data_IF_671700727597
#
_entry.id   IF_671700727597
#
_cell.length_a   1.000
_cell.length_b   1.000
_cell.length_c   1.000
_cell.angle_alpha   90.00
_cell.angle_beta   90.00
_cell.angle_gamma   90.00
#
_symmetry.space_group_name_H-M   'P 1'
#
loop_
_entity.id
_entity.type
_entity.pdbx_description
1 polymer ?
#
# COMPACT_ATOMS: atom_id res chain seq x y z
N UNK A 1 4.55 5.09 25.60
CA UNK A 1 3.64 6.17 24.37
C UNK A 1 4.46 7.43 23.44
N UNK A 2 5.28 7.18 22.83
CA UNK A 2 6.32 8.09 22.15
C UNK A 2 5.90 8.26 20.62
N UNK A 3 5.24 9.72 20.99
CA UNK A 3 4.41 9.83 19.47
C UNK A 3 5.81 10.18 18.38
N UNK A 4 5.06 9.13 17.16
CA UNK A 4 5.63 9.60 16.25
C UNK A 4 5.46 11.14 15.42
N UNK A 5 6.72 12.15 15.09
CA UNK A 5 6.69 13.68 15.01
C UNK A 5 6.29 13.84 13.31
N UNK A 6 5.30 13.84 12.52
CA UNK A 6 5.66 13.88 11.27
C UNK A 6 6.23 15.55 11.13
N UNK A 7 7.26 15.77 10.73
CA UNK A 7 7.24 17.30 10.21
C UNK A 7 6.57 18.10 8.86
N UNK A 8 5.79 18.53 9.28
CA UNK A 8 4.58 19.60 8.36
C UNK A 8 5.67 20.58 7.82
N UNK A 9 6.03 20.20 6.69
CA UNK A 9 6.83 21.66 5.78
C UNK A 9 5.73 22.56 5.37
N UNK A 10 5.40 23.62 5.85
CA UNK A 10 4.11 24.55 5.40
C UNK A 10 5.01 25.77 4.23
N UNK A 11 4.21 25.09 2.97
CA UNK A 11 5.15 26.16 1.83
C UNK A 11 3.64 26.99 1.68
N UNK A 12 4.51 28.17 1.88
CA UNK A 12 3.65 29.27 1.54
C UNK A 12 3.03 29.75 0.11
N UNK A 13 2.39 30.12 -0.12
CA UNK A 13 1.61 30.06 -1.46
C UNK A 13 1.76 31.48 -1.22
N UNK A 14 2.08 32.32 -2.59
CA UNK A 14 1.62 33.59 -3.08
C UNK A 14 0.61 33.96 -3.65
N UNK A 15 -0.30 34.98 -3.75
CA UNK A 15 -1.20 35.13 -3.98
C UNK A 15 -0.79 36.38 -5.30
N UNK A 16 -1.19 36.14 -6.45
CA UNK A 16 -0.99 36.76 -7.29
C UNK A 16 -2.37 37.22 -8.24
N UNK A 17 -3.28 38.31 -7.96
CA UNK A 17 -4.16 38.55 -8.65
C UNK A 17 -4.10 39.07 -9.92
N UNK A 18 -4.57 38.11 -11.02
CA UNK A 18 -4.19 38.75 -12.29
C UNK A 18 -6.01 38.39 -13.12
N UNK A 19 -6.06 40.15 -13.50
CA UNK A 19 -7.17 40.41 -14.06
C UNK A 19 -7.29 40.19 -15.82
N UNK A 20 -8.54 39.26 -15.80
CA UNK A 20 -8.71 38.58 -17.03
C UNK A 20 -10.17 39.20 -17.37
N UNK A 21 -9.86 40.21 -18.79
CA UNK A 21 -10.93 40.93 -19.09
C UNK A 21 -12.21 39.67 -20.29
N UNK A 22 -12.92 39.94 -20.67
CA UNK A 22 -14.14 39.20 -21.56
C UNK A 22 -14.15 40.03 -22.31
N UNK A 23 -13.96 39.11 -23.59
CA UNK A 23 -15.29 39.41 -24.68
C UNK A 23 -15.52 38.06 -25.75
N UNK A 24 -16.86 38.12 -26.36
CA UNK A 24 -17.46 36.61 -26.47
C UNK A 24 -17.52 37.18 -28.18
N UNK A 25 -17.15 35.85 -29.04
CA UNK A 25 -17.93 35.64 -30.10
C UNK A 25 -18.63 34.56 -30.51
N UNK A 26 -19.91 34.86 -30.69
CA UNK A 26 -20.70 33.32 -31.05
C UNK A 26 -21.12 33.49 -32.47
N UNK A 27 -21.62 32.52 -33.29
CA UNK A 27 -21.58 31.27 -33.47
C UNK A 27 -21.47 30.87 -35.18
N UNK A 28 -20.51 30.19 -35.71
CA UNK A 28 -21.14 29.85 -37.31
C UNK A 28 -21.10 28.19 -37.38
N UNK A 29 -22.91 27.67 -37.51
CA UNK A 29 -23.07 26.65 -37.83
C UNK A 29 -22.55 25.81 -38.90
N UNK A 30 -22.24 24.52 -39.19
CA UNK A 30 -22.42 23.35 -39.84
C UNK A 30 -23.10 21.84 -39.35
N UNK A 31 -24.31 21.14 -40.02
CA UNK A 31 -24.16 20.24 -39.71
C UNK A 31 -23.91 19.00 -40.42
N UNK A 32 -24.43 17.36 -40.55
CA UNK A 32 -23.92 16.66 -39.33
C UNK A 32 -23.48 15.62 -40.14
N UNK A 33 -22.11 14.91 -39.70
CA UNK A 33 -21.73 13.59 -40.08
C UNK A 33 -21.26 12.64 -39.07
N UNK A 34 -22.39 11.02 -39.06
CA UNK A 34 -22.35 10.64 -38.27
C UNK A 34 -21.11 9.38 -38.46
N UNK A 35 -20.07 9.41 -37.14
CA UNK A 35 -19.25 8.93 -36.85
C UNK A 35 -19.60 7.27 -37.33
N UNK A 36 -18.88 6.42 -38.08
CA UNK A 36 -18.57 4.54 -37.59
C UNK A 36 -17.60 4.70 -36.62
N UNK A 37 -18.17 2.99 -35.89
CA UNK A 37 -17.28 3.27 -34.37
C UNK A 37 -15.70 2.79 -34.36
N UNK A 38 -15.53 3.89 -33.69
CA UNK A 38 -14.12 4.25 -33.39
C UNK A 38 -13.68 2.92 -32.10
N UNK A 39 -12.69 2.09 -32.63
CA UNK A 39 -12.73 1.25 -31.24
C UNK A 39 -11.76 2.20 -30.66
N UNK A 40 -11.68 2.21 -29.44
CA UNK A 40 -11.19 2.52 -28.43
C UNK A 40 -9.92 2.53 -28.19
N UNK A 41 -8.88 3.33 -28.29
CA UNK A 41 -7.15 3.32 -27.73
C UNK A 41 -7.59 3.21 -26.32
N UNK A 42 -6.36 2.78 -25.70
CA UNK A 42 -6.38 2.91 -24.32
C UNK A 42 -5.91 4.72 -23.72
N UNK A 43 -7.37 5.30 -23.59
CA UNK A 43 -7.38 6.58 -22.40
C UNK A 43 -5.94 6.62 -21.64
N UNK A 44 -5.12 7.76 -21.85
CA UNK A 44 -4.32 7.95 -20.88
C UNK A 44 -4.90 9.00 -19.49
N UNK A 45 -5.38 8.14 -18.67
CA UNK A 45 -6.10 8.56 -17.40
C UNK A 45 -5.34 9.88 -17.10
N UNK A 46 -5.91 10.61 -16.44
CA UNK A 46 -5.04 12.02 -15.55
C UNK A 46 -4.48 11.79 -14.80
N UNK A 47 -3.35 12.23 -14.35
CA UNK A 47 -2.01 11.67 -13.79
C UNK A 47 -2.62 12.07 -12.57
N UNK A 48 -3.59 13.40 -12.10
CA UNK A 48 -4.17 12.97 -10.87
C UNK A 48 -5.10 12.23 -10.28
N UNK A 49 -5.45 11.11 -11.16
CA UNK A 49 -6.62 9.88 -11.18
C UNK A 49 -5.58 8.99 -10.57
N UNK A 50 -4.60 8.98 -11.16
CA UNK A 50 -3.29 8.16 -10.97
C UNK A 50 -2.73 8.18 -9.33
N UNK A 51 -1.62 8.98 -9.29
CA UNK A 51 -1.90 9.66 -7.82
C UNK A 51 -2.53 9.23 -7.05
N UNK A 52 -3.92 9.54 -6.89
CA UNK A 52 -4.82 9.13 -5.76
C UNK A 52 -5.23 7.98 -6.03
N UNK A 53 -5.06 7.02 -6.97
CA UNK A 53 -5.07 5.27 -7.03
C UNK A 53 -4.25 4.66 -6.17
N UNK A 54 -2.88 5.07 -6.27
CA UNK A 54 -1.57 4.43 -5.68
C UNK A 54 -2.14 4.64 -4.10
N UNK A 55 -2.30 6.05 -3.91
CA UNK A 55 -1.49 6.50 -2.41
C UNK A 55 -3.24 5.77 -1.67
N UNK A 56 -4.27 5.46 -2.44
CA UNK A 56 -5.78 4.37 -1.67
C UNK A 56 -5.30 3.56 -1.74
N UNK A 57 -4.75 2.63 -2.87
CA UNK A 57 -4.06 1.50 -2.09
C UNK A 57 -2.97 0.85 -1.34
N UNK A 58 -2.01 2.00 -1.43
CA UNK A 58 -0.78 1.75 -0.43
C UNK A 58 -1.64 1.75 1.00
N UNK A 59 -2.54 2.91 1.45
CA UNK A 59 -3.04 3.10 2.74
C UNK A 59 -3.72 1.64 2.95
N UNK A 60 -4.64 1.21 2.05
CA UNK A 60 -5.15 -0.36 2.13
C UNK A 60 -4.37 -1.69 2.25
N UNK A 61 -3.17 -1.29 1.29
CA UNK A 61 -2.00 -2.52 1.38
C UNK A 61 -1.27 -2.65 2.91
N UNK A 62 -1.51 -1.27 3.35
CA UNK A 62 -0.42 -1.62 4.87
C UNK A 62 -1.88 -1.77 5.82
N UNK A 63 -2.86 -1.50 5.67
CA UNK A 63 -4.34 -1.76 6.63
C UNK A 63 -4.15 -3.70 6.19
N UNK A 64 -3.59 -3.98 5.08
CA UNK A 64 -3.70 -5.55 5.08
C UNK A 64 -2.14 -6.47 5.38
N UNK A 65 -1.31 -5.09 5.42
CA UNK A 65 0.32 -6.17 6.23
C UNK A 65 0.05 -5.79 7.39
N UNK A 66 -0.88 -5.09 8.32
CA UNK A 66 -0.61 -5.00 9.40
C UNK A 66 -2.12 -6.73 10.15
N UNK A 67 -2.78 -6.48 8.93
CA UNK A 67 -3.76 -7.28 9.41
C UNK A 67 -3.39 -9.34 9.17
N UNK A 68 -1.99 -9.34 8.26
CA UNK A 68 -1.39 -10.78 8.10
C UNK A 68 -0.59 -10.97 9.06
N UNK A 69 -0.29 -9.89 9.90
CA UNK A 69 0.72 -10.30 11.28
C UNK A 69 -0.02 -10.38 12.51
N UNK A 70 -1.35 -9.78 12.46
CA UNK A 70 -2.39 -9.74 13.39
C UNK A 70 -2.98 -11.12 13.59
N UNK A 71 -3.06 -11.26 12.36
CA UNK A 71 -3.58 -12.97 12.51
C UNK A 71 -2.26 -14.27 12.91
N UNK A 72 -1.64 -13.84 12.26
CA UNK A 72 -0.26 -14.78 12.85
C UNK A 72 -0.08 -14.86 14.31
N UNK A 73 -0.24 -13.56 14.66
CA UNK A 73 0.08 -13.50 16.33
C UNK A 73 -1.66 -14.16 17.29
N UNK A 74 -2.60 -13.75 16.70
CA UNK A 74 -3.51 -14.75 17.46
C UNK A 74 -3.48 -15.98 16.78
N UNK A 75 -3.22 -16.54 15.87
CA UNK A 75 -2.80 -18.02 15.35
C UNK A 75 -1.87 -18.57 16.54
N UNK A 76 -1.02 -17.76 17.21
CA UNK A 76 -0.20 -18.18 18.09
C UNK A 76 -0.28 -17.73 19.85
N UNK A 77 -1.78 -17.66 19.80
CA UNK A 77 -2.43 -17.57 20.94
C UNK A 77 -1.39 -15.86 21.61
N UNK A 78 -0.84 -15.06 20.67
CA UNK A 78 -1.38 -14.10 21.71
C UNK A 78 -1.18 -12.90 20.83
N UNK A 79 -2.87 -12.49 21.46
CA UNK A 79 -3.69 -11.50 21.08
C UNK A 79 -3.15 -9.99 21.98
N UNK A 80 -2.61 -9.76 22.74
CA UNK A 80 -2.13 -8.93 23.65
C UNK A 80 -0.76 -7.95 21.98
N UNK A 81 0.09 -9.42 21.49
CA UNK A 81 0.74 -8.76 20.67
C UNK A 81 0.04 -8.17 19.34
N UNK A 82 -1.45 -9.12 18.98
CA UNK A 82 -1.91 -8.96 17.62
C UNK A 82 -2.62 -7.75 18.11
N UNK A 83 -2.92 -6.91 19.15
CA UNK A 83 -3.71 -5.73 19.34
C UNK A 83 -3.40 -4.72 18.67
N UNK A 84 -2.18 -3.98 18.84
CA UNK A 84 -1.92 -3.13 18.28
C UNK A 84 -1.40 -2.71 16.68
N UNK A 85 -1.42 -4.14 16.08
CA UNK A 85 -1.59 -4.16 14.47
C UNK A 85 -2.78 -4.42 14.17
N UNK A 86 -4.06 -4.69 14.67
CA UNK A 86 -5.37 -4.22 14.67
C UNK A 86 -6.11 -2.66 14.78
N UNK A 87 -4.92 -2.24 15.62
CA UNK A 87 -5.25 -0.80 16.32
C UNK A 87 -4.65 0.39 14.94
N UNK A 88 -3.76 -0.39 14.42
CA UNK A 88 -2.87 0.89 13.85
C UNK A 88 -4.01 1.26 12.20
N UNK A 89 -4.52 0.62 11.49
CA UNK A 89 -5.50 0.58 10.74
C UNK A 89 -6.48 1.68 11.25
N UNK A 90 -7.12 1.61 12.28
CA UNK A 90 -8.38 2.14 12.62
C UNK A 90 -7.63 3.55 12.96
N UNK A 91 -6.53 3.72 14.05
CA UNK A 91 -6.25 5.07 14.15
C UNK A 91 -5.49 6.17 13.87
N UNK A 92 -4.45 5.23 12.38
CA UNK A 92 -3.44 6.17 12.25
C UNK A 92 -3.77 6.05 10.74
N UNK A 93 -4.61 4.89 10.05
CA UNK A 93 -4.07 4.93 8.61
C UNK A 93 -6.12 5.27 7.89
N UNK A 94 -6.83 5.00 8.92
CA UNK A 94 -8.89 4.84 8.41
C UNK A 94 -8.55 6.27 8.12
N UNK A 95 -8.61 7.17 8.97
CA UNK A 95 -8.96 8.96 8.74
C UNK A 95 -8.36 9.37 7.55
N UNK A 96 -7.40 9.37 7.00
CA UNK A 96 -6.97 9.28 5.24
C UNK A 96 -7.34 8.98 4.07
N UNK A 97 -8.23 7.71 4.42
CA UNK A 97 -9.22 7.12 3.41
C UNK A 97 -10.70 7.61 3.50
N UNK A 98 -11.16 8.11 4.59
CA UNK A 98 -12.53 8.55 4.71
C UNK A 98 -12.94 9.61 3.19
N UNK A 99 -12.44 10.31 2.67
CA UNK A 99 -12.98 11.08 1.53
C UNK A 99 -12.99 10.55 0.14
N UNK A 100 -11.79 9.09 0.45
CA UNK A 100 -11.07 8.76 -0.94
C UNK A 100 -12.32 7.74 -1.49
N UNK A 101 -12.71 6.71 -0.14
CA UNK A 101 -13.81 5.51 0.23
C UNK A 101 -14.96 6.19 -0.18
N UNK A 102 -15.68 7.37 -0.06
CA UNK A 102 -16.75 8.50 -0.05
C UNK A 102 -16.96 8.54 -1.82
N UNK A 103 -15.50 9.25 -1.90
CA UNK A 103 -15.44 9.26 -3.67
C UNK A 103 -15.64 8.23 -4.16
N UNK A 104 -15.31 6.88 -3.85
CA UNK A 104 -15.12 5.62 -4.91
C UNK A 104 -16.24 5.27 -4.53
N UNK A 105 -17.57 5.23 -3.80
CA UNK A 105 -18.88 4.67 -3.21
C UNK A 105 -18.90 3.58 -2.50
N UNK A 106 -17.36 3.27 -1.56
CA UNK A 106 -17.06 2.54 -0.78
C UNK A 106 -18.32 2.84 0.44
N UNK A 107 -18.56 1.97 1.00
CA UNK A 107 -19.44 2.37 2.44
C UNK A 107 -18.11 2.52 3.60
N UNK A 108 -18.14 3.05 4.58
CA UNK A 108 -17.59 3.18 5.66
C UNK A 108 -17.65 2.09 6.50
N UNK A 109 -15.94 1.33 6.71
CA UNK A 109 -15.79 0.51 7.52
C UNK A 109 -15.26 0.36 9.12
N UNK A 110 -14.89 1.52 9.19
CA UNK A 110 -14.04 1.95 10.49
C UNK A 110 -14.19 1.39 12.05
N UNK A 111 -16.16 1.50 11.93
CA UNK A 111 -16.72 0.67 13.15
C UNK A 111 -16.34 -1.03 13.10
N UNK A 112 -15.94 -1.40 11.55
CA UNK A 112 -16.29 -3.56 11.82
C UNK A 112 -14.54 -3.10 12.39
N UNK A 113 -13.23 -2.25 11.67
CA UNK A 113 -12.35 -2.14 12.17
C UNK A 113 -11.98 -2.30 13.60
N UNK A 114 -12.89 -1.29 14.38
CA UNK A 114 -12.97 -0.47 15.61
C UNK A 114 -13.35 -2.41 16.53
N UNK A 115 -14.66 -2.95 15.69
CA UNK A 115 -14.97 -3.98 16.72
C UNK A 115 -14.22 -5.04 17.27
N UNK A 116 -12.99 -5.21 16.16
CA UNK A 116 -12.52 -6.59 16.29
C UNK A 116 -11.38 -5.88 16.84
N UNK A 117 -10.51 -4.73 16.90
CA UNK A 117 -10.27 -3.57 17.94
C UNK A 117 -10.58 -4.34 19.29
N UNK A 118 -11.21 -3.56 19.98
CA UNK A 118 -12.13 -3.69 21.14
C UNK A 118 -12.27 -4.96 21.75
N UNK A 119 -12.55 -6.09 20.64
CA UNK A 119 -12.79 -7.45 21.04
C UNK A 119 -11.33 -7.91 21.31
N UNK A 120 -10.32 -7.50 20.66
CA UNK A 120 -9.01 -8.57 20.88
C UNK A 120 -8.67 -7.86 22.24
N UNK A 121 -8.78 -6.25 22.27
CA UNK A 121 -7.97 -5.67 23.66
C UNK A 121 -8.52 -6.20 24.65
N UNK A 122 -10.12 -5.82 25.04
CA UNK A 122 -10.60 -6.29 26.22
C UNK A 122 -11.30 -7.54 26.60
N UNK A 123 -11.60 -8.63 25.11
CA UNK A 123 -12.07 -9.51 25.34
C UNK A 123 -11.58 -10.83 24.70
N UNK A 124 -10.43 -10.86 25.17
CA UNK A 124 -8.89 -11.59 23.90
C UNK A 124 -9.33 -12.90 23.40
N UNK A 125 -9.92 -13.31 24.51
CA UNK A 125 -10.58 -15.07 24.41
C UNK A 125 -12.49 -15.47 23.58
N UNK A 126 -12.94 -14.14 23.19
CA UNK A 126 -14.37 -14.29 22.51
C UNK A 126 -14.05 -15.13 21.73
N UNK A 127 -14.78 -16.09 21.22
CA UNK A 127 -15.35 -16.59 20.62
C UNK A 127 -15.43 -16.07 18.91
N UNK A 128 -15.96 -14.69 18.51
CA UNK A 128 -16.40 -14.06 17.78
C UNK A 128 -14.93 -12.99 17.23
N UNK A 129 -13.69 -13.02 17.90
CA UNK A 129 -13.13 -12.45 17.24
C UNK A 129 -12.52 -13.23 15.80
N UNK A 130 -12.26 -14.25 15.14
CA UNK A 130 -11.92 -14.62 13.62
C UNK A 130 -13.24 -14.18 13.48
N UNK A 131 -14.28 -14.31 13.47
CA UNK A 131 -15.43 -13.88 12.51
C UNK A 131 -15.39 -12.48 12.37
N UNK A 132 -15.05 -11.29 13.24
CA UNK A 132 -15.23 -10.21 13.47
C UNK A 132 -13.58 -10.00 12.70
N UNK A 133 -12.71 -10.38 12.60
CA UNK A 133 -11.30 -10.17 12.05
C UNK A 133 -11.56 -10.58 10.70
N UNK A 134 -12.32 -11.56 10.03
CA UNK A 134 -12.78 -12.06 8.78
C UNK A 134 -13.72 -10.86 7.98
N UNK A 135 -14.57 -10.30 8.55
CA UNK A 135 -15.36 -9.39 8.80
C UNK A 135 -14.38 -7.61 8.03
N UNK A 136 -13.67 -7.64 9.18
CA UNK A 136 -12.77 -6.47 8.89
C UNK A 136 -11.80 -6.75 7.54
N UNK A 137 -11.31 -8.05 7.23
CA UNK A 137 -10.45 -8.04 6.26
C UNK A 137 -11.56 -8.20 4.76
N UNK A 138 -12.53 -9.03 4.70
CA UNK A 138 -13.49 -8.44 3.76
C UNK A 138 -13.53 -7.09 3.77
N UNK A 139 -13.86 -6.07 4.44
CA UNK A 139 -13.98 -4.82 4.52
C UNK A 139 -13.20 -4.12 3.55
N UNK A 140 -11.35 -4.66 4.06
CA UNK A 140 -10.26 -3.96 3.24
C UNK A 140 -10.12 -4.36 2.11
N UNK A 141 -10.86 -5.78 1.39
CA UNK A 141 -10.68 -6.31 0.45
C UNK A 141 -11.85 -5.96 -0.58
N UNK A 142 -12.89 -5.44 -0.07
CA UNK A 142 -13.79 -4.73 -0.76
C UNK A 142 -13.99 -3.51 -1.33
N UNK A 143 -13.25 -2.55 -0.18
CA UNK A 143 -12.16 -1.21 -0.81
C UNK A 143 -11.27 -1.63 -1.81
N UNK A 144 -10.41 -2.33 -1.91
CA UNK A 144 -9.66 -2.51 -2.61
C UNK A 144 -10.27 -3.03 -3.68
N UNK A 145 -10.83 -3.90 -3.81
CA UNK A 145 -11.35 -4.20 -5.41
C UNK A 145 -12.53 -3.42 -6.13
N UNK A 146 -12.97 -2.22 -5.63
CA UNK A 146 -13.25 -1.10 -5.94
C UNK A 146 -13.10 -0.28 -7.66
N UNK A 147 -11.04 -0.68 -7.19
CA UNK A 147 -10.57 -0.69 -8.25
C UNK A 147 -10.30 -1.59 -9.73
N UNK A 148 -10.79 -1.59 -10.50
CA UNK A 148 -10.77 -2.79 -11.50
C UNK A 148 -9.25 -3.12 -11.61
N UNK A 149 -9.32 -4.38 -11.97
CA UNK A 149 -8.14 -5.10 -11.95
C UNK A 149 -7.35 -4.76 -12.55
N UNK A 150 -7.23 -4.41 -14.03
CA UNK A 150 -7.14 -3.82 -15.19
C UNK A 150 -6.23 -2.88 -14.63
N UNK A 151 -6.50 -1.29 -14.25
CA UNK A 151 -6.51 -0.82 -13.25
C UNK A 151 -5.29 -0.95 -12.14
N UNK A 152 -6.02 -1.67 -10.93
CA UNK A 152 -4.93 -1.64 -10.16
C UNK A 152 -3.25 -3.03 -10.31
N UNK A 153 -3.85 -3.58 -11.35
CA UNK A 153 -2.40 -4.42 -11.39
C UNK A 153 -1.50 -4.27 -12.34
N UNK A 154 -2.03 -2.52 -13.05
CA UNK A 154 -1.09 -2.04 -14.24
C UNK A 154 0.12 -1.57 -13.28
N UNK A 155 1.39 -2.31 -14.36
CA UNK A 155 2.81 -1.34 -13.58
C UNK A 155 2.80 -0.21 -12.95
N UNK A 156 2.09 0.53 -13.41
CA UNK A 156 2.15 2.16 -13.15
C UNK A 156 1.43 2.27 -12.05
N UNK A 157 0.76 1.15 -11.45
CA UNK A 157 0.07 1.04 -9.67
C UNK A 157 1.13 0.50 -9.01
N UNK A 158 0.79 -0.91 -8.97
CA UNK A 158 1.37 -1.65 -8.51
C UNK A 158 2.80 -1.65 -7.71
N UNK A 159 3.45 -1.09 -8.83
CA UNK A 159 4.87 -1.15 -9.01
C UNK A 159 5.01 0.23 -7.21
N UNK A 160 4.68 1.01 -8.00
CA UNK A 160 4.15 2.47 -6.80
C UNK A 160 3.87 1.20 -5.16
N UNK A 161 3.15 0.87 -5.06
CA UNK A 161 2.12 0.63 -4.25
C UNK A 161 3.18 -0.51 -3.60
N UNK A 162 3.83 -1.14 -4.28
CA UNK A 162 5.09 -2.03 -3.52
C UNK A 162 5.73 -1.32 -2.82
N UNK A 163 6.50 -0.10 -3.67
CA UNK A 163 7.91 0.47 -3.13
C UNK A 163 7.39 1.41 -2.33
N UNK A 164 5.96 2.10 -2.25
CA UNK A 164 5.90 2.10 -0.77
C UNK A 164 5.64 1.76 0.26
N UNK A 165 4.94 0.49 -0.03
CA UNK A 165 5.24 -0.57 1.31
C UNK A 165 6.48 -1.07 1.60
N UNK A 166 7.82 -0.83 0.48
CA UNK A 166 8.97 -1.26 0.84
C UNK A 166 9.52 -0.29 2.05
N UNK A 167 9.14 1.15 1.68
CA UNK A 167 10.04 2.42 2.28
C UNK A 167 9.48 2.25 3.70
N UNK A 168 7.87 1.76 4.33
CA UNK A 168 7.34 2.14 5.58
C UNK A 168 7.91 0.95 6.11
N UNK A 169 8.32 -0.55 5.33
CA UNK A 169 8.87 -1.67 6.05
C UNK A 169 9.97 -1.25 6.57
N UNK A 170 11.11 -0.81 5.35
CA UNK A 170 12.48 -0.33 6.01
C UNK A 170 12.30 0.73 7.04
N UNK A 171 11.83 1.32 7.45
CA UNK A 171 11.66 2.56 8.12
C UNK A 171 11.29 1.65 9.61
N UNK A 172 10.08 1.01 9.58
CA UNK A 172 9.95 0.16 10.95
C UNK A 172 10.92 -0.87 11.32
N UNK A 173 11.83 -1.08 10.59
CA UNK A 173 12.28 -2.70 10.48
C UNK A 173 13.97 -2.05 11.05
N UNK A 174 14.07 -0.21 10.93
CA UNK A 174 15.23 0.68 11.59
C UNK A 174 14.65 1.23 12.98
N UNK A 175 13.56 1.28 12.75
CA UNK A 175 12.84 1.73 14.17
C UNK A 175 13.31 0.42 15.46
N UNK A 176 13.06 -0.74 14.79
CA UNK A 176 12.78 -1.91 15.84
C UNK A 176 14.32 -2.32 16.33
N UNK A 177 15.38 -1.57 15.83
CA UNK A 177 16.75 -2.25 16.29
C UNK A 177 17.23 -0.80 17.42
N UNK A 178 17.57 -1.58 17.88
CA UNK A 178 18.76 -0.32 19.17
C UNK A 178 19.85 -1.52 19.67
N UNK A 179 21.14 -1.31 19.68
CA UNK A 179 22.43 -1.54 20.16
C UNK A 179 21.59 -3.35 19.85
N UNK A 180 21.72 -3.16 18.55
CA UNK A 180 21.98 -4.98 17.68
C UNK A 180 21.13 -5.54 18.85
N UNK A 181 19.93 -5.66 18.69
CA UNK A 181 18.73 -5.85 19.54
C UNK A 181 17.68 -5.24 18.85
N UNK A 182 16.46 -5.88 19.21
CA UNK A 182 14.85 -5.78 18.57
C UNK A 182 14.18 -5.54 19.74
N UNK A 183 14.31 -4.17 19.96
CA UNK A 183 13.85 -3.51 21.08
C UNK A 183 12.28 -3.34 21.19
N UNK A 184 12.03 -3.40 19.91
CA UNK A 184 10.38 -2.24 19.55
C UNK A 184 10.15 -3.88 18.46
N UNK A 185 9.37 -4.76 19.69
CA UNK A 185 8.93 -5.77 18.32
C UNK A 185 7.52 -5.51 17.74
N UNK A 186 6.79 -4.71 17.78
CA UNK A 186 5.78 -4.21 17.22
C UNK A 186 6.07 -3.46 15.99
N UNK A 187 7.45 -2.67 15.61
CA UNK A 187 8.04 -2.29 14.62
C UNK A 187 8.37 -3.26 13.46
N UNK A 188 9.40 -4.16 14.17
CA UNK A 188 9.32 -5.85 13.42
C UNK A 188 8.19 -6.18 12.85
N UNK A 189 7.32 -6.58 13.57
CA UNK A 189 6.22 -6.95 13.37
C UNK A 189 5.35 -6.38 11.99
N UNK A 190 5.21 -5.24 12.28
CA UNK A 190 4.47 -4.00 10.93
C UNK A 190 5.68 -4.42 9.93
N UNK A 191 6.65 -4.33 9.85
CA UNK A 191 7.69 -4.39 8.58
C UNK A 191 8.20 -5.82 8.23
N UNK A 192 7.66 -6.73 8.77
CA UNK A 192 7.27 -8.12 8.22
C UNK A 192 5.67 -8.11 7.80
N UNK A 193 4.68 -7.75 8.36
CA UNK A 193 3.08 -7.48 7.78
C UNK A 193 3.39 -6.80 6.23
N UNK A 194 4.16 -6.03 5.72
CA UNK A 194 4.38 -4.89 4.92
C UNK A 194 5.44 -5.63 3.85
N UNK A 195 5.86 -6.74 3.84
CA UNK A 195 7.12 -7.19 3.07
C UNK A 195 6.19 -8.74 2.95
N UNK A 196 5.82 -9.16 3.85
CA UNK A 196 4.25 -10.48 3.39
C UNK A 196 3.50 -10.05 2.38
N UNK A 197 3.03 -8.91 2.37
CA UNK A 197 1.81 -8.47 1.86
C UNK A 197 2.28 -8.25 0.07
N UNK A 198 3.28 -7.36 0.63
CA UNK A 198 4.38 -6.93 -0.85
C UNK A 198 4.94 -7.91 -1.89
N UNK A 199 5.14 -9.40 -1.29
CA UNK A 199 5.69 -10.20 -1.71
C UNK A 199 4.53 -11.23 -2.35
N UNK A 200 3.30 -11.67 -1.31
CA UNK A 200 2.83 -12.93 -1.22
C UNK A 200 1.63 -12.53 -2.53
N UNK A 201 1.11 -10.83 -2.45
CA UNK A 201 -0.11 -10.84 -2.67
C UNK A 201 0.07 -9.89 -3.97
N UNK A 202 0.58 -8.56 -3.70
CA UNK A 202 0.95 -7.55 -4.85
C UNK A 202 2.05 -7.79 -5.98
N UNK A 203 2.94 -8.61 -5.42
CA UNK A 203 4.08 -8.53 -6.69
C UNK A 203 3.68 -9.76 -7.67
N UNK A 204 3.20 -11.21 -7.25
CA UNK A 204 2.09 -12.32 -8.00
C UNK A 204 1.48 -11.43 -9.13
N UNK A 205 0.59 -10.54 -8.29
CA UNK A 205 -0.47 -9.64 -9.57
C UNK A 205 -0.28 -9.55 -10.69
N UNK A 206 1.48 -8.60 -10.63
CA UNK A 206 2.07 -8.36 -12.13
C UNK A 206 3.22 -8.83 -12.31
N UNK A 207 3.46 -10.07 -11.82
CA UNK A 207 4.79 -10.92 -11.52
C UNK A 207 4.97 -11.56 -13.42
N UNK A 208 3.72 -12.04 -13.91
CA UNK A 208 4.11 -12.70 -15.04
C UNK A 208 4.17 -11.38 -16.52
N UNK A 209 3.97 -9.88 -16.38
CA UNK A 209 3.64 -9.19 -16.88
C UNK A 209 5.15 -8.40 -16.95
N UNK A 210 5.95 -8.42 -15.85
CA UNK A 210 7.25 -7.75 -15.31
C UNK A 210 8.31 -8.37 -16.22
N UNK A 211 7.93 -10.26 -16.13
CA UNK A 211 8.48 -11.15 -16.69
C UNK A 211 8.58 -11.04 -18.12
N UNK A 212 7.34 -10.37 -18.75
CA UNK A 212 7.36 -10.60 -20.22
C UNK A 212 7.98 -9.07 -20.94
N UNK A 213 8.02 -7.74 -19.47
CA UNK A 213 8.60 -6.25 -19.98
C UNK A 213 10.00 -6.41 -19.67
N UNK A 214 10.64 -7.19 -18.72
CA UNK A 214 12.01 -7.55 -18.43
C UNK A 214 11.87 -8.83 -17.49
N UNK A 215 12.71 -9.69 -18.26
CA UNK A 215 12.65 -11.12 -18.01
C UNK A 215 14.22 -10.83 -16.42
N UNK A 216 14.87 -10.34 -17.03
CA UNK A 216 15.96 -9.78 -16.00
C UNK A 216 15.95 -8.86 -14.66
N UNK A 217 14.70 -7.64 -15.02
CA UNK A 217 14.21 -7.50 -13.35
C UNK A 217 13.61 -8.43 -12.84
N UNK A 218 12.24 -9.15 -13.29
CA UNK A 218 11.83 -10.14 -12.82
C UNK A 218 12.90 -10.94 -12.05
N UNK A 219 13.94 -11.35 -12.50
CA UNK A 219 14.48 -12.35 -12.15
C UNK A 219 15.43 -11.51 -10.28
N UNK A 220 15.65 -10.18 -10.58
CA UNK A 220 16.60 -9.61 -9.58
C UNK A 220 15.42 -9.10 -8.51
N UNK A 221 14.01 -8.59 -9.00
CA UNK A 221 13.03 -8.41 -7.83
C UNK A 221 12.63 -9.64 -6.80
N UNK A 222 12.84 -10.54 -8.06
CA UNK A 222 12.47 -11.74 -6.72
C UNK A 222 13.69 -12.50 -6.03
N UNK A 223 14.69 -12.47 -6.62
CA UNK A 223 15.88 -13.01 -5.47
C UNK A 223 16.09 -11.88 -4.37
N UNK A 224 15.60 -10.64 -4.66
CA UNK A 224 16.08 -9.81 -3.82
C UNK A 224 14.91 -9.38 -2.83
N UNK A 225 13.65 -10.12 -2.90
CA UNK A 225 12.50 -10.44 -1.91
C UNK A 225 12.96 -11.43 -1.64
N UNK A 226 13.10 -12.86 -1.85
CA UNK A 226 13.46 -13.88 -1.23
C UNK A 226 14.70 -13.89 -0.18
N UNK A 227 15.37 -13.22 -0.95
CA UNK A 227 16.45 -12.17 0.15
C UNK A 227 15.87 -11.94 1.43
N UNK A 228 15.01 -10.74 1.14
CA UNK A 228 14.70 -9.43 2.01
C UNK A 228 14.02 -10.63 3.03
N UNK A 229 12.78 -11.02 3.02
CA UNK A 229 11.52 -11.83 3.93
C UNK A 229 12.73 -12.75 4.92
N UNK A 230 13.98 -12.65 4.48
CA UNK A 230 14.45 -13.85 5.74
C UNK A 230 15.15 -12.77 6.96
N UNK A 231 15.16 -11.42 6.55
CA UNK A 231 15.05 -10.29 7.95
C UNK A 231 13.81 -11.13 9.00
N UNK A 232 12.84 -11.74 8.45
CA UNK A 232 11.75 -12.01 9.13
C UNK A 232 11.26 -13.69 9.41
N UNK A 233 12.37 -14.34 10.08
CA UNK A 233 12.17 -15.78 9.83
C UNK A 233 10.41 -15.92 10.49
N UNK A 234 10.31 -15.77 11.67
CA UNK A 234 8.60 -15.32 12.66
C UNK A 234 8.02 -13.75 12.65
N UNK A 235 6.73 -13.74 13.01
CA UNK A 235 5.84 -13.05 13.52
C UNK A 235 6.64 -12.63 15.30
N UNK A 236 6.98 -13.35 15.96
CA UNK A 236 7.62 -13.56 17.07
C UNK A 236 9.24 -12.98 16.83
N UNK A 237 9.61 -11.45 17.21
CA UNK A 237 10.78 -11.09 16.99
C UNK A 237 11.85 -11.86 17.87
N UNK A 238 13.07 -12.39 17.31
CA UNK A 238 14.06 -12.46 17.64
C UNK A 238 14.53 -11.67 18.63
N UNK A 239 15.54 -11.84 19.41
CA UNK A 239 16.36 -11.35 20.16
C UNK A 239 17.29 -10.31 19.77
N UNK A 240 18.21 -10.94 18.36
CA UNK A 240 18.56 -9.84 17.67
C UNK A 240 18.61 -9.94 16.29
N UNK A 241 18.28 -9.37 15.50
CA UNK A 241 18.45 -8.90 14.11
C UNK A 241 19.12 -10.06 13.25
N UNK A 242 18.27 -10.74 12.54
CA UNK A 242 18.65 -11.87 11.29
C UNK A 242 19.34 -10.86 10.22
N UNK A 243 18.79 -10.08 9.88
CA UNK A 243 19.71 -8.91 8.95
C UNK A 243 19.87 -7.75 9.44
N UNK A 244 20.86 -6.56 9.04
CA UNK A 244 20.80 -5.51 9.74
C UNK A 244 19.79 -4.55 9.06
N UNK A 245 20.22 -3.56 9.63
CA UNK A 245 18.79 -2.36 8.79
C UNK A 245 19.47 -1.69 7.16
N UNK A 246 21.03 -2.24 7.28
CA UNK A 246 21.66 -1.52 6.33
C UNK A 246 21.46 -2.77 4.96
N UNK A 247 21.41 -3.45 5.59
CA UNK A 247 21.12 -5.19 4.78
C UNK A 247 19.69 -5.21 4.44
N UNK A 248 19.05 -4.94 5.48
CA UNK A 248 17.23 -5.00 4.61
C UNK A 248 17.38 -3.74 3.59
N UNK A 249 18.05 -2.67 3.57
CA UNK A 249 17.52 -1.60 3.11
C UNK A 249 18.60 -1.49 1.51
N UNK A 250 19.34 -2.14 1.49
CA UNK A 250 20.11 -3.19 0.15
C UNK A 250 19.04 -4.04 -0.62
N UNK A 251 18.30 -4.37 0.31
CA UNK A 251 17.29 -5.26 -0.72
C UNK A 251 16.44 -4.76 -0.86
N UNK A 252 15.82 -4.08 -0.32
CA UNK A 252 14.81 -2.76 -0.55
C UNK A 252 15.13 -2.55 -2.03
N UNK A 253 16.53 -1.03 -1.95
CA UNK A 253 16.74 -0.45 -2.69
C UNK A 253 17.38 -1.83 -4.15
N UNK A 254 17.43 -3.03 -4.15
CA UNK A 254 17.92 -4.37 -5.59
C UNK A 254 15.90 -3.92 -5.99
N UNK A 255 14.99 -4.53 -5.06
CA UNK A 255 13.74 -4.62 -5.29
C UNK A 255 12.98 -2.58 -6.48
N UNK A 256 13.66 -2.03 -5.30
CA UNK A 256 13.20 -0.73 -6.18
C UNK A 256 13.86 -0.37 -7.57
N UNK A 257 15.47 -0.91 -7.72
CA UNK A 257 15.48 -0.52 -9.10
C UNK A 257 15.38 -1.37 -10.01
N UNK A 258 15.22 -2.86 -9.73
CA UNK A 258 14.22 -3.58 -10.80
C UNK A 258 12.99 -2.65 -11.05
N UNK A 259 12.15 -2.20 -10.35
CA UNK A 259 10.86 -1.83 -10.48
C UNK A 259 11.11 -0.60 -11.27
N UNK A 260 11.88 0.56 -11.25
CA UNK A 260 12.25 1.62 -12.08
C UNK A 260 12.91 0.98 -13.05
N UNK A 261 13.70 0.25 -13.55
CA UNK A 261 14.18 -0.41 -15.25
C UNK A 261 12.82 -0.83 -16.36
N UNK A 262 11.55 -0.97 -15.31
CA UNK A 262 10.77 -1.32 -15.91
C UNK A 262 9.67 -0.12 -16.34
N UNK A 263 9.59 1.10 -15.77
CA UNK A 263 9.32 2.37 -15.97
C UNK A 263 10.19 3.30 -17.14
N UNK A 264 11.36 2.54 -17.04
CA UNK A 264 12.32 3.37 -18.03
C UNK A 264 12.39 2.82 -19.87
N UNK A 265 12.04 1.44 -20.12
CA UNK A 265 11.97 1.03 -21.18
C UNK A 265 10.92 1.54 -21.90
N UNK A 266 11.49 2.00 -22.84
CA UNK A 266 10.24 2.22 -24.48
C UNK A 266 8.96 1.66 -24.32
N UNK A 267 7.77 1.92 -24.05
CA UNK A 267 6.70 0.99 -25.33
C UNK A 267 7.25 0.33 -26.53
N UNK A 268 7.52 -0.72 -26.01
CA UNK A 268 7.67 -1.71 -27.70
C UNK A 268 6.21 -1.50 -28.48
N UNK A 269 6.27 -0.61 -29.11
CA UNK A 269 5.47 -0.41 -29.99
C UNK A 269 4.88 -0.91 -31.07
N UNK A 270 3.85 -1.86 -31.14
CA UNK A 270 3.67 -2.91 -32.22
C UNK A 270 4.08 -2.53 -33.92
#
# INVERSE_FOLDING_TARGET
MVKLRLFAVTMAIACSLGLSACSPSTPSASSPESPAPSAASPETQPVDGLTKDIDYLTKLSLMRGHMLVAQELLELEKPAEAEPHIGHPVEEIYADLEDQLAERGVAPFKATLTEVHDLVQNRPSDPQIQAKFNDAIAAIDGAIAVLPKERSQSLDVALPVINNLLDVAQAEYEAAISNNKISEAIEYQDSRGFVLYAYQFLYPSVRDTVRQSNPEAQRQIEAAFEALQKAWPSAEAPAAPVMTAEEVSAQVAQIQQGTQSLQAAPAAQP
#
